data_IF_165815509902
#
_entry.id   IF_165815509902
#
_cell.length_a   1.000
_cell.length_b   1.000
_cell.length_c   1.000
_cell.angle_alpha   90.00
_cell.angle_beta   90.00
_cell.angle_gamma   90.00
#
_symmetry.space_group_name_H-M   'P 1'
#
loop_
_entity.id
_entity.type
_entity.pdbx_description
1 polymer ?
#
# COMPACT_ATOMS: atom_id res chain seq x y z
N UNK A 1 -5.58 18.14 9.59
CA UNK A 1 -5.30 16.84 9.18
C UNK A 1 -4.48 16.06 9.65
N UNK A 2 -3.26 16.16 10.90
CA UNK A 2 -2.18 15.49 11.05
C UNK A 2 -2.28 13.77 11.89
N UNK A 3 -3.64 13.50 11.77
CA UNK A 3 -3.44 12.07 12.66
C UNK A 3 -2.83 10.81 11.91
N UNK A 4 -2.46 10.78 10.79
CA UNK A 4 -2.34 9.73 9.91
C UNK A 4 -1.22 9.07 9.62
N UNK A 5 -0.10 10.01 10.06
CA UNK A 5 1.23 9.28 10.57
C UNK A 5 1.91 9.59 11.69
N UNK A 6 1.73 9.86 12.91
CA UNK A 6 2.08 9.75 14.05
C UNK A 6 2.84 8.32 14.24
N UNK A 7 2.59 7.11 13.80
CA UNK A 7 2.83 5.97 14.83
C UNK A 7 4.08 5.60 14.28
N UNK A 8 5.00 6.26 13.83
CA UNK A 8 6.21 6.37 13.81
C UNK A 8 6.97 5.63 15.47
N UNK A 9 6.07 6.29 16.52
CA UNK A 9 6.80 5.69 17.66
C UNK A 9 5.72 4.00 17.80
N UNK A 10 5.15 3.84 17.36
CA UNK A 10 4.60 2.58 17.44
C UNK A 10 5.22 1.56 16.92
N UNK A 11 5.78 1.87 15.77
CA UNK A 11 6.70 1.15 14.97
C UNK A 11 8.47 0.76 15.36
N UNK A 12 8.37 1.34 16.52
CA UNK A 12 10.04 0.88 17.13
C UNK A 12 10.31 -0.08 17.29
N UNK A 13 9.88 -1.15 17.36
CA UNK A 13 9.50 -2.54 17.95
C UNK A 13 10.36 -3.16 16.52
N UNK A 14 10.32 -2.67 15.26
CA UNK A 14 10.99 -3.02 14.03
C UNK A 14 12.40 -2.71 14.04
N UNK A 15 12.62 -2.01 15.11
CA UNK A 15 14.59 -1.98 15.29
C UNK A 15 14.67 -3.25 16.01
N UNK A 16 13.66 -4.04 17.03
CA UNK A 16 14.21 -5.10 17.69
C UNK A 16 14.44 -6.25 16.84
N UNK A 17 14.33 -6.00 15.44
CA UNK A 17 14.40 -7.61 14.32
C UNK A 17 15.17 -7.03 13.40
N UNK A 18 15.94 -5.73 13.49
CA UNK A 18 17.32 -4.91 12.89
C UNK A 18 18.53 -6.00 13.47
N UNK A 19 19.01 -7.02 13.30
CA UNK A 19 20.05 -7.95 13.67
C UNK A 19 21.40 -7.48 13.42
N UNK A 20 21.43 -6.43 12.60
CA UNK A 20 22.59 -5.83 12.17
C UNK A 20 23.60 -5.16 13.56
N UNK A 21 24.66 -6.07 14.00
CA UNK A 21 25.41 -6.03 14.78
C UNK A 21 26.87 -5.07 14.53
N UNK A 22 26.28 -4.54 13.62
CA UNK A 22 27.62 -3.51 12.99
C UNK A 22 27.49 -2.00 13.61
N UNK A 23 26.67 -1.77 14.47
CA UNK A 23 27.06 -0.59 15.15
C UNK A 23 26.70 -0.83 16.45
N UNK A 24 26.48 -1.51 17.26
CA UNK A 24 26.22 -1.57 18.36
C UNK A 24 27.75 -1.93 19.19
N UNK A 25 28.52 -0.71 19.09
CA UNK A 25 29.44 -0.55 19.69
C UNK A 25 29.36 0.32 21.26
N UNK A 26 28.14 -0.03 21.92
CA UNK A 26 27.44 0.52 23.27
C UNK A 26 26.27 -0.19 23.81
N UNK A 27 26.92 -1.52 24.14
CA UNK A 27 26.40 -2.03 25.40
C UNK A 27 24.99 -2.48 26.05
N UNK A 28 23.69 -1.41 25.30
CA UNK A 28 22.66 -1.90 25.75
C UNK A 28 21.29 -2.19 25.13
N UNK A 29 20.84 -3.99 25.40
CA UNK A 29 19.47 -4.20 24.87
C UNK A 29 18.66 -3.02 24.95
N UNK A 30 17.70 -3.02 22.99
CA UNK A 30 17.04 -1.97 22.76
C UNK A 30 15.48 -1.77 23.52
N UNK A 31 15.67 -1.55 24.92
CA UNK A 31 14.44 -1.37 25.94
C UNK A 31 14.01 -0.71 25.36
N UNK A 32 14.05 0.65 25.08
CA UNK A 32 13.08 1.40 24.28
C UNK A 32 12.26 0.84 23.56
N UNK A 33 12.78 0.47 22.60
CA UNK A 33 11.36 -0.57 21.46
C UNK A 33 10.98 -1.83 22.29
N UNK A 34 11.77 -2.49 23.12
CA UNK A 34 10.95 -3.55 23.95
C UNK A 34 9.94 -3.31 24.60
N UNK A 35 9.98 -1.74 25.13
CA UNK A 35 9.11 -1.44 26.04
C UNK A 35 8.28 -0.99 25.06
N UNK A 36 7.85 -0.01 23.82
CA UNK A 36 7.30 0.32 22.75
C UNK A 36 6.07 -0.99 22.24
N UNK A 37 7.06 -2.37 22.48
CA UNK A 37 6.02 -3.37 21.82
C UNK A 37 5.17 -3.84 23.02
N UNK A 38 6.11 -3.85 23.91
CA UNK A 38 4.99 -4.16 25.21
C UNK A 38 3.56 -3.14 25.67
N UNK A 39 3.74 -1.98 25.46
CA UNK A 39 2.80 -0.81 25.37
C UNK A 39 1.38 -1.44 24.28
N UNK A 40 2.35 -1.58 22.68
CA UNK A 40 1.07 -1.98 21.79
C UNK A 40 0.74 -2.83 21.62
N UNK A 41 1.62 -4.25 22.43
CA UNK A 41 1.69 -5.33 21.56
C UNK A 41 1.57 -6.51 22.84
N UNK A 42 1.48 -5.67 24.05
CA UNK A 42 1.75 -7.04 24.95
C UNK A 42 0.92 -7.62 25.57
N UNK A 43 -0.16 -7.83 24.75
CA UNK A 43 -1.55 -9.20 25.28
C UNK A 43 -1.01 -10.10 24.49
N UNK A 44 -0.44 -10.06 22.92
CA UNK A 44 0.35 -11.11 21.86
C UNK A 44 1.30 -11.36 22.19
N UNK A 45 2.13 -11.02 23.16
CA UNK A 45 3.63 -11.52 23.40
C UNK A 45 3.67 -12.14 24.95
N UNK A 46 4.00 -13.03 25.14
CA UNK A 46 4.86 -13.71 26.51
C UNK A 46 6.12 -13.02 26.93
N UNK A 47 5.68 -11.62 27.23
CA UNK A 47 6.87 -10.42 27.95
C UNK A 47 8.03 -11.13 28.19
N UNK A 48 8.09 -11.88 29.53
CA UNK A 48 9.17 -12.41 29.83
C UNK A 48 9.64 -13.83 29.19
N UNK A 49 8.76 -14.62 27.88
CA UNK A 49 9.62 -15.37 27.37
C UNK A 49 10.20 -14.98 26.07
N UNK A 50 9.53 -13.61 26.07
CA UNK A 50 10.11 -13.23 24.72
C UNK A 50 11.65 -12.49 25.07
N UNK A 51 11.87 -11.52 26.05
CA UNK A 51 12.87 -11.19 26.69
C UNK A 51 14.00 -12.25 26.70
N UNK A 52 13.74 -13.39 27.44
CA UNK A 52 14.95 -14.50 27.36
C UNK A 52 15.08 -15.04 25.98
N UNK A 53 14.27 -14.97 24.93
CA UNK A 53 14.46 -15.56 23.62
C UNK A 53 15.59 -14.64 22.58
N UNK A 54 14.83 -13.44 23.18
CA UNK A 54 15.62 -12.34 22.55
C UNK A 54 17.19 -12.13 22.63
N UNK A 55 17.28 -12.12 24.18
CA UNK A 55 18.58 -12.05 24.17
C UNK A 55 19.70 -13.14 24.05
N UNK A 56 19.12 -14.83 24.22
CA UNK A 56 19.55 -15.88 23.33
C UNK A 56 19.55 -15.74 21.95
N UNK A 57 19.04 -15.35 21.22
CA UNK A 57 19.28 -14.29 19.61
C UNK A 57 20.45 -13.36 19.67
N UNK A 58 20.78 -12.89 20.29
CA UNK A 58 21.77 -11.46 20.32
C UNK A 58 22.75 -12.16 21.05
N UNK A 59 22.65 -13.19 21.29
CA UNK A 59 24.19 -13.96 22.01
C UNK A 59 24.51 -14.69 20.65
N UNK A 60 23.68 -14.96 20.11
CA UNK A 60 23.84 -16.26 18.75
C UNK A 60 24.38 -15.61 17.92
N UNK A 61 25.86 -15.76 17.73
CA UNK A 61 26.12 -15.10 16.12
C UNK A 61 25.63 -15.49 15.18
N UNK A 62 24.92 -16.77 14.77
CA UNK A 62 24.68 -17.36 13.88
C UNK A 62 23.52 -16.64 13.15
N UNK A 63 22.92 -16.08 14.11
CA UNK A 63 21.14 -15.81 14.21
C UNK A 63 21.59 -13.94 13.76
N UNK A 64 23.41 -13.60 14.30
CA UNK A 64 22.53 -11.74 14.05
C UNK A 64 23.52 -11.39 12.76
N UNK A 65 24.05 -12.67 11.69
CA UNK A 65 24.62 -12.40 10.46
C UNK A 65 23.35 -12.41 9.11
N UNK A 66 22.16 -13.09 9.77
CA UNK A 66 20.88 -12.74 8.80
C UNK A 66 19.80 -11.19 9.23
N UNK A 67 20.41 -10.61 8.03
CA UNK A 67 19.95 -9.40 8.20
C UNK A 67 18.62 -8.86 8.00
N UNK A 68 17.80 -9.88 7.60
CA UNK A 68 16.53 -9.73 7.01
C UNK A 68 15.45 -10.89 8.28
N UNK A 69 14.49 -10.18 8.13
CA UNK A 69 13.48 -10.94 9.75
C UNK A 69 12.87 -12.47 8.54
N UNK A 70 12.62 -12.07 7.70
CA UNK A 70 12.51 -13.17 6.26
C UNK A 70 13.74 -13.93 6.57
N UNK A 71 14.99 -14.26 6.62
CA UNK A 71 15.79 -14.96 6.82
C UNK A 71 15.64 -15.63 8.00
N UNK A 72 15.71 -14.60 9.06
CA UNK A 72 15.51 -15.54 10.37
C UNK A 72 14.64 -16.38 10.56
N UNK A 73 13.64 -16.08 9.97
CA UNK A 73 12.33 -17.16 9.80
C UNK A 73 12.29 -17.86 9.16
N UNK A 74 13.11 -18.19 8.28
CA UNK A 74 13.12 -19.40 7.31
C UNK A 74 14.54 -20.29 8.22
N UNK A 75 15.28 -19.64 8.75
CA UNK A 75 16.65 -20.26 9.58
C UNK A 75 15.54 -20.83 10.67
N UNK A 76 14.98 -20.58 11.33
CA UNK A 76 14.21 -20.83 12.52
C UNK A 76 13.49 -22.04 11.94
N UNK A 77 12.79 -22.20 11.46
CA UNK A 77 11.31 -22.93 10.73
C UNK A 77 12.81 -23.93 10.31
N UNK A 78 13.58 -23.84 9.32
CA UNK A 78 14.62 -25.11 9.06
C UNK A 78 15.65 -25.92 9.73
N UNK A 79 15.98 -25.32 11.26
CA UNK A 79 16.43 -25.16 12.37
C UNK A 79 15.56 -26.13 13.31
N UNK A 80 14.09 -26.23 13.38
CA UNK A 80 13.42 -26.39 14.38
C UNK A 80 13.51 -25.79 15.81
N UNK A 81 13.80 -24.66 15.53
CA UNK A 81 13.60 -23.90 16.62
C UNK A 81 12.77 -23.24 16.83
N UNK A 82 12.05 -22.94 15.93
CA UNK A 82 10.25 -22.50 15.43
C UNK A 82 9.68 -22.75 16.56
N UNK A 83 9.89 -23.62 17.30
CA UNK A 83 8.91 -24.01 18.12
C UNK A 83 9.13 -23.55 19.57
N UNK A 84 10.67 -23.31 19.73
CA UNK A 84 11.48 -23.26 21.00
C UNK A 84 11.82 -21.55 21.36
N UNK A 85 11.76 -21.01 19.86
CA UNK A 85 11.66 -19.25 19.70
C UNK A 85 10.37 -18.68 18.95
N UNK A 86 9.55 -19.36 19.53
CA UNK A 86 7.92 -18.86 19.54
C UNK A 86 7.18 -17.98 19.21
N UNK A 87 8.41 -16.60 20.21
CA UNK A 87 7.83 -15.20 20.38
C UNK A 87 8.72 -14.25 19.50
N UNK A 88 9.61 -14.94 19.46
CA UNK A 88 10.96 -14.27 18.40
C UNK A 88 10.08 -14.40 16.89
N UNK A 89 9.53 -15.69 16.58
CA UNK A 89 8.78 -15.94 15.53
C UNK A 89 7.89 -15.26 14.94
N UNK A 90 6.88 -15.21 15.88
CA UNK A 90 5.65 -14.07 16.25
C UNK A 90 5.97 -12.32 15.95
N UNK A 91 7.00 -12.24 16.12
CA UNK A 91 7.60 -10.77 16.25
C UNK A 91 7.68 -10.51 14.74
N UNK A 92 8.92 -11.95 14.15
CA UNK A 92 9.15 -11.48 12.97
C UNK A 92 7.76 -11.42 12.23
N UNK A 93 6.96 -12.49 12.25
CA UNK A 93 5.37 -12.46 11.31
C UNK A 93 5.35 -11.05 11.82
N UNK A 94 4.89 -10.46 12.61
CA UNK A 94 4.25 -9.28 13.21
C UNK A 94 4.92 -7.98 12.08
N UNK A 95 6.15 -7.71 11.74
CA UNK A 95 7.11 -7.10 11.39
C UNK A 95 6.98 -6.69 9.97
N UNK A 96 7.05 -8.64 9.74
CA UNK A 96 6.85 -8.78 7.97
C UNK A 96 5.42 -8.41 7.56
N UNK A 97 4.01 -8.54 8.57
CA UNK A 97 2.88 -8.48 8.04
C UNK A 97 2.82 -6.46 7.66
N UNK A 98 2.90 -6.35 8.58
CA UNK A 98 2.84 -4.37 8.71
C UNK A 98 3.15 -3.94 7.70
N UNK A 99 4.26 -4.10 6.75
CA UNK A 99 4.21 -3.76 5.17
C UNK A 99 3.54 -3.73 4.59
N UNK A 100 3.21 -5.31 4.45
CA UNK A 100 1.70 -6.17 3.81
C UNK A 100 0.22 -5.47 4.08
N UNK A 101 0.02 -4.81 5.16
CA UNK A 101 -1.04 -4.16 5.70
C UNK A 101 -0.91 -2.73 5.29
N UNK A 102 0.44 -2.37 5.07
CA UNK A 102 0.55 -0.56 4.94
C UNK A 102 0.10 -0.59 3.11
N UNK A 103 1.04 -1.58 2.95
CA UNK A 103 0.57 -1.30 1.19
C UNK A 103 -0.26 -2.33 0.53
N UNK A 104 -1.22 -3.03 1.42
CA UNK A 104 -2.41 -3.22 0.79
C UNK A 104 -3.69 -2.46 0.66
N UNK A 105 -3.57 -1.46 1.82
CA UNK A 105 -4.10 -0.56 2.18
C UNK A 105 -4.13 0.77 1.41
N UNK A 106 -2.97 0.97 1.32
CA UNK A 106 -2.62 2.43 0.09
C UNK A 106 -2.56 1.56 -1.16
N UNK A 107 -2.02 0.61 -1.71
CA UNK A 107 -2.72 0.45 -3.12
C UNK A 107 -4.41 -0.21 -3.36
N UNK A 108 -5.20 -0.86 -2.08
CA UNK A 108 -6.40 -0.34 -2.50
C UNK A 108 -7.20 0.81 -2.26
N UNK A 109 -6.66 2.03 -1.71
CA UNK A 109 -6.69 3.34 -2.04
C UNK A 109 -6.73 3.95 -3.38
N UNK A 110 -5.25 3.80 -3.78
CA UNK A 110 -5.10 4.03 -4.98
C UNK A 110 -5.66 3.87 -5.99
N UNK A 111 -5.50 2.42 -6.44
CA UNK A 111 -6.67 1.61 -7.18
C UNK A 111 -8.20 1.77 -7.55
N UNK A 112 -8.74 2.23 -6.12
CA UNK A 112 -10.30 3.16 -6.08
C UNK A 112 -9.59 4.21 -6.63
N UNK A 113 -8.93 5.13 -6.16
CA UNK A 113 -8.77 6.57 -6.66
C UNK A 113 -8.98 6.43 -8.19
N UNK A 114 -8.33 5.58 -8.83
CA UNK A 114 -7.65 5.52 -10.47
C UNK A 114 -9.23 4.86 -10.83
N UNK A 115 -9.97 3.91 -10.53
CA UNK A 115 -10.73 3.75 -10.73
C UNK A 115 -12.17 4.54 -11.16
N UNK A 116 -11.97 5.21 -10.06
CA UNK A 116 -13.44 6.65 -9.70
C UNK A 116 -13.11 7.65 -10.50
N UNK A 117 -11.27 8.09 -10.87
CA UNK A 117 -10.78 8.93 -12.29
C UNK A 117 -11.10 8.60 -13.13
N UNK A 118 -11.32 7.06 -13.46
CA UNK A 118 -11.23 6.62 -14.90
C UNK A 118 -12.72 6.39 -15.02
N UNK A 119 -13.75 6.18 -14.22
CA UNK A 119 -15.13 6.10 -14.18
C UNK A 119 -15.55 7.91 -14.80
N UNK A 120 -15.22 8.78 -13.67
CA UNK A 120 -15.35 10.08 -14.30
C UNK A 120 -15.13 11.00 -15.38
N UNK A 121 -13.78 10.20 -16.03
CA UNK A 121 -13.12 10.72 -17.27
C UNK A 121 -13.78 10.11 -18.71
N UNK A 122 -14.15 8.83 -17.95
CA UNK A 122 -15.51 8.10 -19.34
C UNK A 122 -16.00 8.97 -19.66
N UNK A 123 -16.89 9.05 -18.67
CA UNK A 123 -17.93 10.08 -18.76
C UNK A 123 -17.71 11.38 -19.31
N UNK A 124 -16.84 11.59 -19.30
CA UNK A 124 -16.47 13.37 -20.00
C UNK A 124 -15.97 13.25 -21.47
N UNK A 125 -15.54 12.00 -21.37
CA UNK A 125 -14.87 11.25 -22.71
C UNK A 125 -16.41 11.18 -24.06
N UNK A 126 -17.27 10.33 -23.32
CA UNK A 126 -18.39 10.20 -23.80
C UNK A 126 -19.11 11.35 -24.48
N UNK A 127 -19.03 12.28 -23.66
CA UNK A 127 -19.84 13.74 -23.68
C UNK A 127 -19.07 14.61 -24.25
N UNK A 128 -17.84 14.79 -24.42
CA UNK A 128 -17.04 15.39 -25.26
C UNK A 128 -17.14 15.03 -27.02
N UNK A 129 -17.08 13.25 -27.06
CA UNK A 129 -17.56 12.65 -28.48
C UNK A 129 -18.29 12.89 -28.81
N UNK A 130 -19.53 13.28 -28.03
CA UNK A 130 -21.29 13.40 -28.91
C UNK A 130 -21.04 15.10 -29.49
N UNK A 131 -20.34 15.99 -28.28
CA UNK A 131 -20.23 17.43 -28.65
C UNK A 131 -19.70 18.02 -29.81
N UNK A 132 -18.24 16.92 -29.94
CA UNK A 132 -17.32 17.13 -31.12
C UNK A 132 -18.26 16.39 -32.72
N UNK A 133 -19.12 15.47 -32.54
CA UNK A 133 -20.34 15.13 -33.55
C UNK A 133 -20.86 15.72 -33.73
N UNK A 134 -21.25 16.39 -32.75
CA UNK A 134 -22.44 17.44 -33.19
C UNK A 134 -21.72 18.61 -33.67
N UNK A 135 -20.85 19.11 -33.16
CA UNK A 135 -20.16 20.71 -33.69
C UNK A 135 -19.84 20.54 -35.53
N UNK A 136 -19.04 19.03 -35.33
CA UNK A 136 -19.25 18.70 -37.24
C UNK A 136 -20.67 18.52 -37.68
N UNK A 137 -21.24 17.90 -37.08
CA UNK A 137 -22.60 17.81 -37.84
C UNK A 137 -23.40 19.73 -38.43
N UNK A 138 -23.08 20.43 -37.48
CA UNK A 138 -23.38 21.65 -37.38
C UNK A 138 -22.84 22.61 -38.45
N UNK A 139 -21.32 22.44 -38.51
CA UNK A 139 -20.32 22.90 -39.14
C UNK A 139 -20.41 22.44 -40.71
N UNK A 140 -21.17 21.15 -41.38
CA UNK A 140 -21.42 20.86 -42.03
C UNK A 140 -23.14 21.20 -42.52
N UNK A 141 -23.67 21.54 -42.32
CA UNK A 141 -24.97 22.00 -42.52
C UNK A 141 -25.03 23.74 -42.68
N UNK A 142 -23.89 24.46 -42.46
CA UNK A 142 -23.67 25.45 -42.47
C UNK A 142 -22.63 25.71 -44.03
N UNK A 143 -21.89 24.96 -43.98
CA UNK A 143 -21.00 24.61 -45.44
C UNK A 143 -22.35 24.33 -46.51
N UNK A 144 -23.16 23.40 -46.02
CA UNK A 144 -24.44 22.83 -47.42
C UNK A 144 -25.80 24.04 -47.49
N UNK A 145 -25.60 24.99 -46.18
CA UNK A 145 -25.92 26.05 -46.05
C UNK A 145 -26.01 27.75 -47.28
N UNK A 146 -24.67 27.63 -47.39
CA UNK A 146 -23.87 28.48 -48.43
C UNK A 146 -24.60 28.06 -49.75
N UNK A 147 -25.53 27.00 -50.22
CA UNK A 147 -26.23 26.87 -51.66
C UNK A 147 -27.63 27.86 -51.11
N UNK A 148 -27.97 28.41 -51.82
CA UNK A 148 -29.03 29.53 -51.75
C UNK A 148 -30.15 28.48 -51.95
N UNK A 149 -29.91 27.21 -52.71
CA UNK A 149 -31.75 26.12 -52.69
C UNK A 149 -31.71 25.09 -51.88
N UNK A 150 -30.54 24.74 -50.83
CA UNK A 150 -30.46 23.92 -49.98
C UNK A 150 -31.82 23.60 -49.14
N UNK A 151 -31.97 24.92 -48.74
CA UNK A 151 -33.39 24.85 -47.51
C UNK A 151 -34.74 24.30 -48.52
N UNK A 152 -34.42 25.41 -49.59
CA UNK A 152 -35.80 25.13 -50.17
C UNK A 152 -35.65 23.44 -50.77
N UNK A 153 -34.86 22.77 -51.00
CA UNK A 153 -35.26 21.24 -51.75
C UNK A 153 -35.40 20.64 -50.56
N UNK A 154 -34.94 20.57 -49.05
CA UNK A 154 -35.24 20.30 -47.58
C UNK A 154 -36.37 20.54 -47.55
N UNK A 155 -37.05 21.63 -47.50
CA UNK A 155 -38.90 22.09 -47.21
C UNK A 155 -39.71 20.85 -47.95
N UNK A 156 -39.31 21.11 -49.55
CA UNK A 156 -39.90 20.49 -50.53
C UNK A 156 -39.71 19.08 -50.16
N UNK A 157 -38.74 18.59 -49.77
CA UNK A 157 -38.56 17.23 -49.53
C UNK A 157 -39.19 16.67 -48.04
N UNK A 158 -39.69 16.96 -47.49
CA UNK A 158 -40.39 16.88 -45.56
C UNK A 158 -41.84 17.58 -46.07
N UNK A 159 -42.39 18.22 -46.79
CA UNK A 159 -43.35 18.68 -47.06
C UNK A 159 -44.17 17.48 -48.42
N UNK A 160 -43.19 16.99 -48.93
CA UNK A 160 -43.94 15.95 -49.88
C UNK A 160 -43.74 14.43 -49.14
N UNK A 161 -43.69 14.16 -47.80
CA UNK A 161 -43.71 12.68 -47.32
C UNK A 161 -45.02 12.56 -46.29
#
# INVERSE_FOLDING_TARGET
>A
MNSRFQNFNELKFVELCNFNISNYNSSKFPTEAFNSLRLNYGNFFDIPALNSQLSVVYETSDISEKEIPRNLLNFLNSTGLNKSLCEVVKLCELVLTIPATSASVECSFSVLKRIKSFTRNSTSEDRLSKLALLSIEKECIKQLSENPKFYDDVIDKFCTG
#
